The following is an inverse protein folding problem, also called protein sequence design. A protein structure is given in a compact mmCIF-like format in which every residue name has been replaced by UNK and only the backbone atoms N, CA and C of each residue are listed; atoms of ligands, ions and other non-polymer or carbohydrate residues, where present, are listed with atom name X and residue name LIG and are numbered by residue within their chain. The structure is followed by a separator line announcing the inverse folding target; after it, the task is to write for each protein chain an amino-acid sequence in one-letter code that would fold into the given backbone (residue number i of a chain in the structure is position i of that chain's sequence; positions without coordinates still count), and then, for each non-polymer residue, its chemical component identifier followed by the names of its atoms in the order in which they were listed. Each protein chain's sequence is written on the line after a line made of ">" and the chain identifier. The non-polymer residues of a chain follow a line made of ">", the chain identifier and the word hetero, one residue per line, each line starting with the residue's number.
data_IF_099248890273
#
_entry.id   IF_099248890273
#
_cell.length_a   1.000
_cell.length_b   1.000
_cell.length_c   1.000
_cell.angle_alpha   90.00
_cell.angle_beta   90.00
_cell.angle_gamma   90.00
#
_symmetry.space_group_name_H-M   'P 1'
#
loop_
_entity.id
_entity.type
_entity.pdbx_description
1 polymer ?
#
# COMPACT_ATOMS: atom_id res chain seq x y z
N UNK A 1 -1.65 -2.72 4.85
CA UNK A 1 -2.02 -3.61 5.77
C UNK A 1 -2.58 -4.94 4.17
N UNK A 2 -4.25 -4.34 3.50
CA UNK A 2 -4.48 -5.35 2.47
C UNK A 2 -3.90 -5.43 1.54
N UNK A 3 -2.51 -3.97 0.79
CA UNK A 3 -1.31 -4.81 -0.19
C UNK A 3 -0.34 -5.81 0.16
N UNK A 4 -0.15 -6.18 1.30
CA UNK A 4 0.62 -7.03 2.20
C UNK A 4 -0.12 -8.30 1.95
N UNK A 5 -1.36 -8.08 1.72
CA UNK A 5 -2.05 -9.76 1.97
C UNK A 5 -2.48 -10.07 0.47
N UNK A 6 -2.94 -8.29 -0.47
CA UNK A 6 -3.33 -9.10 -1.97
C UNK A 6 -2.39 -9.39 -2.85
N UNK A 7 -1.12 -8.65 -2.62
CA UNK A 7 -0.59 -8.66 -3.50
C UNK A 7 0.78 -9.57 -3.02
N UNK A 8 0.45 -10.81 -4.13
CA UNK A 8 1.85 -11.80 -3.28
C UNK A 8 2.74 -11.22 -4.18
N UNK A 9 3.84 -12.07 -3.80
CA UNK A 9 5.52 -11.74 -4.50
C UNK A 9 5.93 -12.94 -5.51
N UNK A 10 5.03 -14.15 -5.12
CA UNK A 10 5.65 -15.21 -6.10
C UNK A 10 4.82 -14.77 -7.56
N UNK A 11 3.53 -14.34 -7.96
CA UNK A 11 3.48 -13.88 -9.06
C UNK A 11 3.85 -13.07 -9.78
N UNK A 12 4.71 -11.79 -8.87
CA UNK A 12 5.72 -11.17 -9.76
C UNK A 12 7.14 -11.77 -10.60
N UNK A 13 7.49 -13.07 -10.13
CA UNK A 13 8.31 -13.70 -10.77
C UNK A 13 8.11 -14.33 -11.72
N UNK A 14 6.57 -15.23 -11.99
CA UNK A 14 5.43 -14.93 -13.34
C UNK A 14 4.79 -13.93 -13.95
N UNK A 15 5.30 -13.04 -13.66
CA UNK A 15 4.98 -11.85 -14.61
C UNK A 15 3.12 -11.66 -14.46
N UNK A 16 2.84 -12.39 -13.33
CA UNK A 16 1.18 -11.70 -13.22
C UNK A 16 0.82 -11.42 -11.80
N UNK A 17 -0.55 -10.96 -11.69
CA UNK A 17 -1.03 -10.33 -10.60
C UNK A 17 -2.29 -11.45 -10.54
N UNK A 18 -3.35 -10.91 -9.40
CA UNK A 18 -4.38 -11.61 -8.68
C UNK A 18 -5.12 -10.24 -9.51
N UNK A 19 -6.07 -11.05 -9.96
CA UNK A 19 -7.51 -9.79 -10.35
C UNK A 19 -8.16 -8.69 -8.67
N UNK A 20 -8.05 -9.44 -7.83
CA UNK A 20 -7.96 -8.54 -6.39
C UNK A 20 -6.89 -8.02 -6.24
N UNK A 21 -5.79 -8.14 -6.33
CA UNK A 21 -4.52 -7.35 -6.18
C UNK A 21 -4.40 -5.71 -7.24
N UNK A 22 -5.26 -6.47 -8.67
CA UNK A 22 -4.90 -5.11 -9.71
C UNK A 22 -5.89 -4.26 -8.95
N UNK A 23 -7.64 -5.05 -8.98
CA UNK A 23 -8.75 -3.86 -8.57
C UNK A 23 -8.11 -3.11 -6.92
N UNK A 24 -7.42 -3.82 -6.36
CA UNK A 24 -6.95 -2.85 -5.25
C UNK A 24 -5.97 -1.90 -5.22
N UNK A 25 -5.09 -1.71 -6.54
CA UNK A 25 -4.24 -1.29 -6.48
C UNK A 25 -4.52 0.19 -7.86
N UNK A 26 -5.43 -0.29 -8.48
CA UNK A 26 -6.30 0.52 -9.25
C UNK A 26 -7.46 1.37 -8.97
N UNK A 27 -8.58 0.46 -8.20
CA UNK A 27 -9.43 1.64 -7.35
C UNK A 27 -9.08 2.04 -6.26
N UNK A 28 -9.15 1.10 -5.74
CA UNK A 28 -9.28 1.17 -3.78
C UNK A 28 -7.99 2.40 -3.84
N UNK A 29 -6.66 1.89 -4.10
CA UNK A 29 -5.87 2.49 -3.07
C UNK A 29 -5.58 4.18 -3.94
N UNK A 30 -6.16 4.40 -5.35
CA UNK A 30 -6.61 5.39 -5.34
C UNK A 30 -7.02 6.79 -4.73
N UNK A 31 -8.82 5.49 -4.99
CA UNK A 31 -9.62 6.16 -4.08
C UNK A 31 -9.61 6.68 -2.63
N UNK A 32 -9.03 5.97 -1.94
CA UNK A 32 -8.34 5.85 -0.78
C UNK A 32 -7.78 7.55 0.02
N UNK A 33 -6.47 7.43 -1.44
CA UNK A 33 -6.12 8.72 -1.41
C UNK A 33 -6.69 9.68 -1.69
N UNK A 34 -7.75 10.05 -2.47
CA UNK A 34 -8.41 10.91 -2.72
C UNK A 34 -9.67 11.55 -1.59
N UNK A 35 -10.35 10.38 -0.72
CA UNK A 35 -10.41 10.79 0.57
C UNK A 35 -9.96 10.92 1.44
N UNK A 36 -8.86 10.54 1.54
CA UNK A 36 -8.27 11.02 2.69
C UNK A 36 -7.22 12.47 2.40
N UNK A 37 -7.17 12.98 0.90
CA UNK A 37 -6.73 14.34 0.66
C UNK A 37 -7.87 15.37 0.64
N UNK A 38 -9.17 14.75 0.65
CA UNK A 38 -10.44 15.73 1.05
C UNK A 38 -10.90 16.23 2.52
N UNK A 39 -10.53 14.65 3.21
CA UNK A 39 -10.57 15.24 4.67
C UNK A 39 -9.90 16.19 5.08
N UNK A 40 -8.34 16.02 4.69
CA UNK A 40 -7.36 16.91 5.18
C UNK A 40 -7.30 18.36 4.49
N UNK A 41 -8.00 18.83 3.43
CA UNK A 41 -8.27 20.17 3.32
C UNK A 41 -9.32 20.77 3.59
N UNK A 42 -10.27 20.01 4.43
CA UNK A 42 -11.55 20.60 4.89
C UNK A 42 -11.12 20.87 6.14
N UNK A 43 -11.52 22.28 6.76
CA UNK A 43 -11.88 22.87 7.66
C UNK A 43 -13.12 21.84 9.01
N UNK A 44 -12.25 21.99 10.24
CA UNK A 44 -13.00 21.26 11.23
C UNK A 44 -14.32 21.42 11.47
N UNK A 45 -14.98 22.52 10.99
CA UNK A 45 -16.21 23.32 11.14
C UNK A 45 -17.10 22.63 9.81
N UNK A 46 -16.41 22.05 8.97
CA UNK A 46 -17.00 21.44 7.62
C UNK A 46 -17.29 19.88 7.63
N UNK A 47 -19.21 19.70 7.43
CA UNK A 47 -18.89 18.50 7.70
C UNK A 47 -18.49 17.46 6.75
N UNK A 48 -18.13 16.34 7.35
CA UNK A 48 -17.55 15.26 6.80
C UNK A 48 -18.29 14.14 6.40
N UNK A 49 -19.49 14.43 6.02
CA UNK A 49 -20.17 13.25 6.25
C UNK A 49 -20.32 12.37 5.11
N UNK A 50 -20.11 13.48 3.86
CA UNK A 50 -19.97 12.26 2.66
C UNK A 50 -18.53 11.48 2.20
N UNK A 51 -17.24 12.56 2.79
CA UNK A 51 -16.11 11.49 3.01
C UNK A 51 -16.30 10.34 4.28
N UNK A 52 -17.08 10.31 5.45
CA UNK A 52 -17.05 9.25 5.94
C UNK A 52 -17.72 7.69 5.55
N UNK A 53 -18.90 8.39 4.79
CA UNK A 53 -19.90 7.09 3.65
C UNK A 53 -18.67 7.00 3.07
N UNK A 54 -17.75 7.25 1.93
CA UNK A 54 -17.11 6.70 1.44
C UNK A 54 -16.14 6.06 1.86
N UNK A 55 -15.50 6.23 3.19
CA UNK A 55 -14.53 5.70 3.90
C UNK A 55 -15.11 4.56 4.16
N UNK A 56 -16.46 4.85 4.73
CA UNK A 56 -16.82 3.12 5.11
C UNK A 56 -17.16 2.17 4.32
N UNK A 57 -17.69 2.83 2.95
CA UNK A 57 -17.97 2.17 2.22
C UNK A 57 -16.49 1.39 1.76
N UNK A 58 -15.29 1.94 1.68
CA UNK A 58 -13.97 1.33 0.69
C UNK A 58 -13.81 0.54 2.34
N UNK A 59 -14.03 0.49 3.40
CA UNK A 59 -13.44 -0.37 4.41
C UNK A 59 -14.11 -1.76 4.09
N UNK A 60 -15.55 -1.70 4.04
CA UNK A 60 -16.58 -2.63 3.57
C UNK A 60 -15.64 -3.50 2.60
N UNK A 61 -15.74 -2.90 1.10
CA UNK A 61 -14.99 -3.43 0.19
C UNK A 61 -13.84 -4.16 0.57
N UNK A 62 -12.81 -3.31 1.18
CA UNK A 62 -11.59 -4.08 1.46
C UNK A 62 -11.54 -5.53 3.10
N UNK A 63 -12.78 -5.08 3.97
CA UNK A 63 -12.63 -6.07 4.32
C UNK A 63 -13.18 -7.18 3.72
N UNK A 64 -14.41 -7.17 2.77
CA UNK A 64 -14.38 -8.07 1.51
C UNK A 64 -13.55 -8.65 0.91
N UNK A 65 -12.78 -7.81 0.11
CA UNK A 65 -11.66 -8.61 -0.65
C UNK A 65 -10.48 -9.15 0.41
N UNK A 66 -10.40 -9.24 1.60
CA UNK A 66 -9.33 -9.86 2.85
C UNK A 66 -10.55 -11.37 3.16
N UNK A 67 -11.94 -10.88 3.45
CA UNK A 67 -12.33 -12.64 3.21
C UNK A 67 -12.04 -13.20 1.89
N UNK A 68 -12.16 -12.80 0.64
CA UNK A 68 -11.83 -13.55 -0.26
C UNK A 68 -10.87 -14.13 -0.59
N UNK A 69 -9.33 -13.56 -0.12
CA UNK A 69 -8.57 -13.48 -0.15
C UNK A 69 -7.72 -14.93 0.94
N UNK A 70 -8.65 -15.24 1.98
CA UNK A 70 -8.73 -16.30 3.24
C UNK A 70 -9.09 -17.02 2.45
N UNK A 71 -10.14 -17.11 2.08
CA UNK A 71 -10.63 -18.39 0.92
C UNK A 71 -10.25 -18.93 -0.18
N UNK A 72 -9.15 -18.05 -0.50
CA UNK A 72 -8.18 -18.43 -2.12
C UNK A 72 -9.06 -18.40 -2.89
N UNK A 73 -10.12 -17.03 -3.33
CA UNK A 73 -10.75 -16.51 -4.13
C UNK A 73 -10.00 -15.15 -4.66
N UNK A 74 -9.17 -15.45 -6.18
CA UNK A 74 -8.51 -14.81 -6.41
C UNK A 74 -8.70 -13.53 -7.36
N UNK A 75 -9.78 -14.46 -7.81
CA UNK A 75 -10.73 -13.24 -8.88
C UNK A 75 -9.90 -13.80 -10.12
N UNK A 76 -8.79 -14.57 -10.35
CA UNK A 76 -8.46 -14.68 -12.14
C UNK A 76 -7.03 -14.18 -11.12
N UNK A 77 -6.06 -15.02 -12.57
CA UNK A 77 -4.90 -14.70 -12.01
C UNK A 77 -4.32 -14.13 -14.02
N UNK A 78 -3.80 -12.57 -13.72
CA UNK A 78 -4.06 -12.10 -15.02
C UNK A 78 -2.40 -11.95 -15.26
N UNK A 79 -1.91 -12.21 -16.69
CA UNK A 79 -0.22 -11.64 -16.80
C UNK A 79 -0.47 -10.44 -17.20
N UNK A 80 0.60 -9.37 -16.23
CA UNK A 80 1.12 -8.03 -16.57
C UNK A 80 2.40 -8.28 -17.15
N UNK A 81 2.91 -7.44 -17.63
CA UNK A 81 4.18 -7.15 -18.35
C UNK A 81 5.42 -6.83 -17.03
N UNK A 82 6.41 -7.24 -16.93
CA UNK A 82 7.57 -6.54 -16.15
C UNK A 82 7.09 -5.23 -15.92
N UNK A 83 7.49 -4.47 -16.70
CA UNK A 83 7.43 -2.77 -17.22
C UNK A 83 6.17 -2.69 -15.83
N UNK A 84 4.97 -3.10 -16.21
CA UNK A 84 3.94 -3.14 -15.06
C UNK A 84 4.13 -2.94 -13.69
N UNK A 85 4.54 -4.32 -13.11
CA UNK A 85 5.52 -4.46 -11.80
C UNK A 85 6.47 -3.19 -11.29
N UNK A 86 7.09 -2.78 -12.71
CA UNK A 86 8.16 -2.09 -12.32
C UNK A 86 7.23 -0.18 -12.20
N UNK A 87 6.54 -0.08 -13.14
CA UNK A 87 5.62 0.98 -12.72
C UNK A 87 5.14 1.38 -10.95
N UNK A 88 4.67 -0.06 -10.88
CA UNK A 88 4.07 -0.40 -9.36
C UNK A 88 5.04 0.35 -8.18
N UNK A 89 6.26 -0.17 -8.98
CA UNK A 89 7.61 0.12 -7.74
C UNK A 89 7.84 1.55 -7.68
N UNK A 90 8.30 2.26 -9.02
CA UNK A 90 8.24 3.85 -9.11
C UNK A 90 7.03 4.71 -8.39
N UNK A 91 6.15 4.17 -8.35
CA UNK A 91 5.10 5.24 -7.48
C UNK A 91 5.40 4.69 -5.75
N UNK A 92 5.64 3.40 -5.69
CA UNK A 92 6.07 3.07 -4.67
C UNK A 92 7.37 4.06 -4.02
N UNK A 93 8.37 4.56 -4.76
CA UNK A 93 9.15 5.07 -4.31
C UNK A 93 8.94 7.02 -4.44
N UNK A 94 7.96 7.35 -5.33
CA UNK A 94 7.23 8.69 -5.07
C UNK A 94 6.28 9.11 -4.14
N UNK A 95 5.62 7.96 -3.41
CA UNK A 95 5.27 7.98 -2.24
C UNK A 95 5.51 7.65 -0.63
N UNK A 96 6.58 7.54 -1.18
CA UNK A 96 8.23 7.74 -0.16
C UNK A 96 8.49 8.97 0.16
N UNK A 97 8.79 9.09 -1.02
CA UNK A 97 9.37 10.79 -1.26
C UNK A 97 8.22 12.04 -0.58
N UNK A 98 7.17 12.06 -0.92
CA UNK A 98 6.14 12.67 -0.59
C UNK A 98 5.65 12.69 0.79
N UNK A 99 6.00 11.13 1.21
CA UNK A 99 5.23 11.24 2.91
C UNK A 99 6.64 11.78 3.78
N UNK A 100 7.69 11.58 3.74
CA UNK A 100 8.75 11.96 4.14
C UNK A 100 8.66 13.31 3.77
N UNK A 101 8.79 14.53 2.64
CA UNK A 101 8.30 15.54 2.28
C UNK A 101 6.71 16.53 2.84
N UNK A 102 5.93 16.22 3.11
CA UNK A 102 4.53 16.10 3.87
C UNK A 102 4.76 15.87 5.37
N UNK A 103 5.53 15.43 5.90
CA UNK A 103 6.08 14.82 7.17
C UNK A 103 4.07 13.69 7.85
N UNK A 104 3.88 13.09 6.69
CA UNK A 104 3.22 11.73 6.66
C UNK A 104 3.62 10.22 6.46
N UNK A 105 4.08 10.15 7.75
CA UNK A 105 4.96 8.84 7.67
C UNK A 105 4.04 7.63 6.62
N UNK A 106 2.83 7.34 7.28
CA UNK A 106 1.55 6.88 7.02
C UNK A 106 1.61 6.38 5.51
N UNK A 107 2.25 7.15 4.11
CA UNK A 107 2.65 7.18 2.77
C UNK A 107 3.70 6.56 2.71
N UNK A 108 5.03 7.08 3.34
CA UNK A 108 5.93 6.39 3.61
C UNK A 108 5.97 5.37 3.55
N UNK A 109 5.36 4.62 4.37
CA UNK A 109 5.11 3.31 5.13
C UNK A 109 4.67 2.17 3.40
N UNK A 110 3.15 2.88 2.91
CA UNK A 110 2.73 2.82 2.35
C UNK A 110 3.50 1.95 0.73
N UNK A 111 4.21 3.08 0.78
CA UNK A 111 5.56 3.55 -0.57
C UNK A 111 6.81 2.25 -0.70
N UNK A 112 6.98 2.17 0.62
CA UNK A 112 7.98 1.09 1.11
C UNK A 112 7.33 -0.33 0.90
N UNK A 113 5.55 -0.81 1.56
CA UNK A 113 5.05 -2.34 1.22
C UNK A 113 5.38 -1.92 -0.71
N UNK A 114 5.20 -1.54 -1.19
CA UNK A 114 4.67 -1.15 -2.90
C UNK A 114 6.30 -1.49 -3.41
N UNK A 115 7.40 -0.76 -2.94
CA UNK A 115 8.75 -1.26 -2.84
C UNK A 115 9.11 -2.69 -3.03
N UNK A 116 8.78 -2.78 -1.67
CA UNK A 116 9.09 -4.40 -1.22
C UNK A 116 8.27 -5.56 -2.23
N UNK A 117 7.17 -5.27 -2.10
CA UNK A 117 6.28 -6.42 -2.91
C UNK A 117 6.90 -6.25 -4.69
N UNK A 118 7.50 -5.18 -5.05
CA UNK A 118 8.14 -5.13 -6.36
C UNK A 118 9.21 -4.87 -7.00
N UNK A 119 10.24 -5.21 -5.93
CA UNK A 119 11.91 -5.42 -5.84
C UNK A 119 12.26 -6.37 -6.75
N UNK A 120 11.94 -7.59 -7.17
CA UNK A 120 12.22 -8.37 -7.72
C UNK A 120 11.89 -8.04 -9.17
N UNK A 121 11.19 -7.12 -9.70
CA UNK A 121 10.52 -6.78 -10.78
C UNK A 121 12.04 -6.00 -11.61
N UNK A 122 12.46 -5.56 -10.60
CA UNK A 122 13.49 -4.49 -10.55
C UNK A 122 14.96 -5.23 -11.19
N UNK A 123 15.24 -6.19 -9.59
CA UNK A 123 16.56 -6.75 -9.64
C UNK A 123 16.47 -8.41 -10.03
N UNK A 124 16.71 -8.66 -11.02
CA UNK A 124 17.05 -9.84 -11.80
C UNK A 124 17.51 -11.09 -10.73
N UNK A 125 18.52 -10.87 -10.40
CA UNK A 125 19.09 -11.39 -9.44
C UNK A 125 18.69 -12.02 -7.88
N UNK A 126 18.37 -13.14 -7.35
CA UNK A 126 17.41 -13.36 -6.89
C UNK A 126 18.25 -13.12 -5.22
N UNK A 127 19.26 -13.18 -5.26
CA UNK A 127 20.13 -13.20 -3.84
C UNK A 127 19.84 -11.92 -3.90
N UNK A 128 20.40 -10.76 -4.56
CA UNK A 128 20.25 -9.03 -4.09
C UNK A 128 18.94 -8.68 -4.05
N UNK A 129 17.70 -9.50 -4.85
CA UNK A 129 16.60 -9.25 -4.23
C UNK A 129 16.35 -9.12 -3.31
N UNK A 130 16.34 -10.74 -2.48
CA UNK A 130 15.75 -10.87 -1.44
C UNK A 130 17.05 -9.72 -0.17
N UNK A 131 18.10 -9.59 -0.51
CA UNK A 131 18.58 -8.83 0.62
C UNK A 131 17.55 -7.23 0.59
N UNK A 132 17.89 -6.62 -0.99
CA UNK A 132 17.21 -5.75 -0.63
C UNK A 132 15.42 -5.47 -0.35
N UNK A 133 14.93 -6.49 -0.72
CA UNK A 133 13.72 -6.65 -0.04
C UNK A 133 13.84 -6.47 1.98
N UNK A 134 14.69 -7.42 2.49
CA UNK A 134 15.22 -7.23 3.86
C UNK A 134 15.40 -5.73 4.17
N UNK A 135 16.39 -5.64 3.29
CA UNK A 135 16.50 -4.21 4.05
C UNK A 135 15.62 -3.39 4.28
N UNK A 136 14.47 -3.47 2.96
CA UNK A 136 13.12 -2.54 3.30
C UNK A 136 12.04 -3.25 4.64
N UNK A 137 12.09 -4.20 4.57
CA UNK A 137 11.70 -4.57 5.58
C UNK A 137 11.78 -3.99 7.29
N UNK A 138 12.80 -4.55 7.16
CA UNK A 138 13.71 -3.74 8.40
C UNK A 138 13.43 -2.02 8.48
N UNK A 139 13.63 -1.40 7.43
CA UNK A 139 13.32 0.07 7.61
C UNK A 139 11.67 -0.05 7.98
N UNK A 140 10.74 -0.65 7.26
CA UNK A 140 8.92 -0.55 7.70
C UNK A 140 9.38 -1.00 9.30
N UNK A 141 9.96 -1.87 9.57
CA UNK A 141 9.64 -2.11 11.25
C UNK A 141 10.24 -1.03 11.94
N UNK A 142 11.08 -0.37 11.32
CA UNK A 142 11.05 0.71 12.42
C UNK A 142 10.76 2.29 12.04
N UNK A 143 10.05 2.56 11.38
CA UNK A 143 8.82 2.94 10.75
C UNK A 143 7.78 3.24 11.82
N UNK A 144 7.06 1.86 11.64
CA UNK A 144 5.87 1.33 12.49
C UNK A 144 6.21 1.59 14.13
N UNK A 145 7.67 1.00 14.57
CA UNK A 145 8.00 1.72 16.14
C UNK A 145 7.68 2.96 16.30
N UNK A 146 8.64 3.66 15.15
CA UNK A 146 8.65 5.61 15.16
C UNK A 146 7.31 5.65 15.80
N UNK A 147 6.45 5.65 14.55
CA UNK A 147 4.87 5.84 14.76
C UNK A 147 4.36 5.81 15.45
N UNK A 148 4.28 4.41 16.75
CA UNK A 148 3.90 4.33 17.81
C UNK A 148 4.46 4.95 18.60
N UNK A 149 5.51 4.98 18.71
CA UNK A 149 6.11 6.19 20.02
C UNK A 149 5.93 7.70 19.73
N UNK A 150 5.78 8.00 18.49
CA UNK A 150 5.07 9.23 18.59
C UNK A 150 3.96 9.61 18.48
N UNK A 151 3.26 8.33 17.92
CA UNK A 151 1.60 8.58 18.51
C UNK A 151 1.19 8.41 20.24
N UNK A 152 1.86 7.53 20.75
CA UNK A 152 2.03 7.49 22.61
C UNK A 152 2.35 8.62 23.09
N UNK A 153 3.65 9.66 22.61
CA UNK A 153 3.89 10.56 23.34
C UNK A 153 2.93 12.12 23.21
N UNK A 154 2.14 11.89 21.88
CA UNK A 154 0.49 12.73 21.70
C UNK A 154 -0.42 12.79 22.51
N UNK A 155 -0.47 11.47 23.19
CA UNK A 155 -1.69 11.71 24.00
C UNK A 155 -1.04 11.71 25.72
N UNK A 156 0.10 11.80 25.93
CA UNK A 156 0.28 12.25 27.08
C UNK A 156 0.15 13.27 27.71
N UNK A 157 -0.47 14.74 26.44
CA UNK A 157 -0.84 15.66 26.73
C UNK A 157 -2.52 16.08 26.93
#
# INVERSE_FOLDING_TARGET
>A
ILISYLYDKQYVQFQAITGMSLFYCLVIFPMTIVVYLRVSQKNYLRSNKIEMIMGTIIAIISLLLIILQAFNITWGVIPITNFGHQFFFFIGIILVIAGIFYKRLEFSGIGLLFCQKTVDAMIHNPQSAQTFSLIIWILLVVLVIYFTIRLSSRTRL
#
